data_IF_955917515535
#
_entry.id   IF_955917515535
#
_cell.length_a   1.000
_cell.length_b   1.000
_cell.length_c   1.000
_cell.angle_alpha   90.00
_cell.angle_beta   90.00
_cell.angle_gamma   90.00
#
_symmetry.space_group_name_H-M   'P 1'
#
loop_
_entity.id
_entity.type
_entity.pdbx_description
1 polymer ?
#
# COMPACT_ATOMS: atom_id res chain seq x y z
N UNK A 1 -4.38 2.40 -15.02
CA UNK A 1 -5.68 1.33 -14.94
C UNK A 1 -5.37 0.98 -16.17
N UNK A 2 -5.45 -0.61 -15.87
CA UNK A 2 -4.90 -1.22 -17.56
C UNK A 2 -6.22 -1.86 -18.25
N UNK A 3 -6.15 -1.06 -19.68
CA UNK A 3 -7.04 -1.28 -20.04
C UNK A 3 -7.39 -2.75 -21.04
N UNK A 4 -6.28 -3.87 -20.79
CA UNK A 4 -6.81 -4.95 -21.15
C UNK A 4 -8.25 -5.88 -21.03
N UNK A 5 -7.92 -6.11 -19.64
CA UNK A 5 -9.57 -6.47 -19.00
C UNK A 5 -10.27 -5.86 -17.91
N UNK A 6 -11.01 -4.65 -18.72
CA UNK A 6 -11.78 -3.48 -18.06
C UNK A 6 -12.48 -4.85 -17.17
N UNK A 7 -13.27 -5.73 -17.09
CA UNK A 7 -14.26 -6.63 -16.57
C UNK A 7 -13.94 -7.17 -15.25
N UNK A 8 -12.39 -7.01 -15.47
CA UNK A 8 -11.39 -7.86 -13.81
C UNK A 8 -11.57 -6.05 -12.89
N UNK A 9 -11.92 -5.27 -13.43
CA UNK A 9 -11.42 -3.77 -12.62
C UNK A 9 -13.52 -3.34 -12.04
N UNK A 10 -13.10 -3.72 -10.50
CA UNK A 10 -14.37 -3.60 -9.95
C UNK A 10 -14.45 -2.25 -9.24
N UNK A 11 -16.04 -1.32 -9.58
CA UNK A 11 -15.93 -0.30 -9.22
C UNK A 11 -16.04 -0.06 -8.27
N UNK A 12 -16.31 -0.69 -7.06
CA UNK A 12 -16.42 -0.27 -5.53
C UNK A 12 -14.89 -0.66 -4.98
N UNK A 13 -13.63 -0.95 -5.79
CA UNK A 13 -12.08 -0.74 -5.63
C UNK A 13 -11.57 0.54 -6.02
N UNK A 14 -12.66 1.42 -7.25
CA UNK A 14 -11.65 2.19 -7.57
C UNK A 14 -11.32 3.47 -6.75
N UNK A 15 -12.56 4.00 -5.80
CA UNK A 15 -11.92 4.99 -4.88
C UNK A 15 -10.97 4.83 -4.07
N UNK A 16 -10.83 3.36 -3.45
CA UNK A 16 -9.38 3.07 -2.87
C UNK A 16 -8.38 3.09 -3.55
N UNK A 17 -7.99 2.94 -4.29
CA UNK A 17 -6.89 3.17 -5.47
C UNK A 17 -6.85 4.46 -6.33
N UNK A 18 -7.67 5.58 -5.94
CA UNK A 18 -8.05 6.99 -6.65
C UNK A 18 -6.79 7.33 -5.29
N UNK A 19 -7.29 7.14 -4.16
CA UNK A 19 -6.49 7.85 -3.13
C UNK A 19 -5.98 7.32 -2.78
N UNK A 20 -4.85 6.23 -2.88
CA UNK A 20 -4.08 5.00 -3.06
C UNK A 20 -2.50 5.97 -4.01
N UNK A 21 -2.99 6.05 -5.32
CA UNK A 21 -2.09 6.78 -6.24
C UNK A 21 -2.51 8.23 -6.40
N UNK A 22 -3.49 8.30 -6.39
CA UNK A 22 -3.62 10.49 -6.27
C UNK A 22 -3.54 10.56 -4.86
N UNK A 23 -4.01 11.87 -3.86
CA UNK A 23 -4.23 12.62 -3.19
C UNK A 23 -5.23 11.81 -2.27
N UNK A 24 -4.68 12.24 -1.00
CA UNK A 24 -3.54 12.22 -0.63
C UNK A 24 -2.67 10.91 -0.78
N UNK A 25 -2.34 10.05 -1.63
CA UNK A 25 -1.20 9.22 -1.61
C UNK A 25 -0.56 9.64 -2.45
N UNK A 26 0.58 8.44 -3.25
CA UNK A 26 1.76 8.63 -3.90
C UNK A 26 1.87 10.28 -4.60
N UNK A 27 0.66 10.62 -5.22
CA UNK A 27 0.92 11.65 -6.05
C UNK A 27 1.36 12.89 -5.08
N UNK A 28 0.60 12.77 -4.16
CA UNK A 28 0.80 14.21 -3.09
C UNK A 28 2.46 14.04 -2.26
N UNK A 29 2.12 12.97 -1.77
CA UNK A 29 3.56 12.44 -1.46
C UNK A 29 4.66 12.95 -2.21
N UNK A 30 4.67 12.59 -3.43
CA UNK A 30 6.08 12.72 -4.57
C UNK A 30 5.61 14.14 -4.64
N UNK A 31 4.82 15.13 -5.18
CA UNK A 31 4.62 16.30 -5.53
C UNK A 31 5.63 17.24 -4.41
N UNK A 32 5.18 16.65 -3.20
CA UNK A 32 5.41 18.05 -1.76
C UNK A 32 7.04 17.07 -1.73
N UNK A 33 7.61 16.24 -1.82
CA UNK A 33 8.99 15.58 -1.71
C UNK A 33 10.35 16.77 -2.69
N UNK A 34 9.43 16.56 -4.03
CA UNK A 34 10.12 17.18 -5.35
C UNK A 34 10.36 18.84 -5.60
N UNK A 35 9.42 19.38 -4.75
CA UNK A 35 8.96 20.65 -4.63
C UNK A 35 9.83 21.49 -3.54
N UNK A 36 10.14 20.29 -2.31
CA UNK A 36 10.68 20.51 -1.02
C UNK A 36 12.81 20.79 -1.72
N UNK A 37 13.23 22.08 -2.08
CA UNK A 37 14.43 22.20 -2.62
C UNK A 37 15.45 21.36 -1.51
N UNK A 38 15.07 21.76 -0.15
CA UNK A 38 15.79 21.50 0.90
C UNK A 38 16.40 20.01 0.85
N UNK A 39 15.91 19.05 0.30
CA UNK A 39 16.00 17.62 0.12
C UNK A 39 16.82 17.36 -0.96
N UNK A 40 18.66 16.35 -0.64
CA UNK A 40 19.13 15.71 -1.60
C UNK A 40 18.46 15.20 -2.87
N UNK A 41 18.78 15.56 -4.12
CA UNK A 41 18.67 14.53 -4.78
C UNK A 41 18.49 13.21 -5.02
N UNK A 42 19.52 11.98 -4.35
CA UNK A 42 19.21 10.84 -4.37
C UNK A 42 18.35 10.59 -3.20
N UNK A 43 17.97 11.22 -2.19
CA UNK A 43 16.32 10.93 -1.48
C UNK A 43 14.92 11.07 -1.86
N UNK A 44 15.16 11.71 -3.38
CA UNK A 44 13.77 11.95 -4.27
C UNK A 44 13.71 11.03 -5.38
N UNK A 45 15.22 10.64 -5.98
CA UNK A 45 14.73 9.34 -6.64
C UNK A 45 15.23 8.33 -6.62
N UNK A 46 16.12 8.05 -4.88
CA UNK A 46 15.81 6.51 -4.74
C UNK A 46 15.61 6.81 -3.58
N UNK A 47 14.70 5.56 -3.19
CA UNK A 47 13.90 5.70 -2.14
C UNK A 47 13.52 4.21 -1.10
N UNK A 48 13.51 4.30 0.18
CA UNK A 48 12.52 3.13 0.79
C UNK A 48 11.19 2.71 0.57
N UNK A 49 10.90 1.25 -0.37
CA UNK A 49 9.42 1.18 -0.56
C UNK A 49 8.76 1.00 0.76
N UNK A 50 8.80 0.93 1.63
CA UNK A 50 8.02 0.63 3.23
C UNK A 50 7.17 2.26 2.91
N UNK A 51 8.42 3.41 3.20
CA UNK A 51 8.13 4.48 3.00
C UNK A 51 6.84 5.11 1.75
N UNK A 52 7.31 4.73 1.06
CA UNK A 52 5.92 4.93 -0.03
C UNK A 52 4.85 4.49 -0.18
N UNK A 53 4.72 2.83 -0.12
CA UNK A 53 3.86 1.90 0.20
C UNK A 53 3.31 2.22 1.01
N UNK A 54 3.98 2.54 2.27
CA UNK A 54 3.39 2.69 4.00
C UNK A 54 2.25 3.82 3.68
N UNK A 55 2.63 4.71 3.03
CA UNK A 55 1.91 6.59 3.02
C UNK A 55 0.86 6.05 2.61
N UNK A 56 0.96 5.64 1.53
CA UNK A 56 -0.67 5.31 0.03
C UNK A 56 -1.11 4.36 0.96
N UNK A 57 -0.90 3.19 1.44
CA UNK A 57 -1.95 2.68 2.44
C UNK A 57 -2.36 3.45 3.79
N UNK A 58 -1.38 4.22 4.25
CA UNK A 58 -1.97 5.18 5.30
C UNK A 58 -2.82 6.19 4.93
N UNK A 59 -2.84 6.76 3.89
CA UNK A 59 -4.01 7.64 3.06
C UNK A 59 -5.65 6.85 2.65
N UNK A 60 -5.29 5.52 2.42
CA UNK A 60 -6.15 4.97 2.32
C UNK A 60 -6.88 5.02 3.46
N UNK A 61 -6.28 4.46 4.86
CA UNK A 61 -7.13 4.35 5.81
C UNK A 61 -7.39 6.00 6.44
N UNK A 62 -6.62 6.34 6.34
CA UNK A 62 -7.13 8.37 6.54
C UNK A 62 -8.19 8.79 5.81
N UNK A 63 -8.28 7.77 4.64
CA UNK A 63 -9.62 8.49 3.41
C UNK A 63 -10.84 8.09 4.29
N UNK A 64 -10.96 6.82 5.06
CA UNK A 64 -11.77 6.13 5.59
C UNK A 64 -12.41 6.69 6.63
N UNK A 65 -11.06 7.15 7.29
CA UNK A 65 -12.07 7.76 9.19
C UNK A 65 -12.12 9.29 8.70
N UNK A 66 -11.86 9.64 7.59
CA UNK A 66 -12.64 11.13 6.91
C UNK A 66 -13.85 10.77 6.60
N UNK A 67 -14.47 9.77 6.18
CA UNK A 67 -16.15 9.42 5.51
C UNK A 67 -15.54 9.73 3.92
N UNK A 68 -14.31 9.59 3.36
CA UNK A 68 -14.15 9.27 1.93
C UNK A 68 -15.19 8.54 0.98
N UNK A 69 -15.01 7.40 1.74
CA UNK A 69 -16.09 6.37 0.58
C UNK A 69 -17.54 6.44 1.46
N UNK A 70 -18.25 6.57 0.54
CA UNK A 70 -19.39 7.18 0.48
C UNK A 70 -20.69 6.46 0.38
N UNK A 71 -20.31 5.01 0.49
CA UNK A 71 -21.21 3.64 0.49
C UNK A 71 -20.44 2.76 0.49
N UNK A 72 -20.94 1.23 1.70
CA UNK A 72 -20.75 0.20 2.07
C UNK A 72 -19.91 -0.59 0.98
N UNK A 73 -20.09 -0.72 -0.11
CA UNK A 73 -19.41 -1.44 -1.22
C UNK A 73 -18.41 -0.25 -1.72
N UNK A 74 -17.85 0.85 -1.15
CA UNK A 74 -16.54 1.45 -1.17
C UNK A 74 -15.45 1.19 -0.24
N UNK A 75 -16.49 0.90 1.04
CA UNK A 75 -15.40 0.57 2.27
C UNK A 75 -15.35 -1.28 2.24
N UNK A 76 -16.03 -2.03 1.46
CA UNK A 76 -15.69 -3.02 1.15
C UNK A 76 -14.50 -3.38 0.12
N UNK A 77 -14.32 -2.29 -0.76
CA UNK A 77 -12.98 -1.91 -1.64
C UNK A 77 -11.86 -1.84 -1.30
N UNK A 78 -11.91 -0.96 0.15
CA UNK A 78 -11.14 0.07 0.96
C UNK A 78 -10.14 -1.79 1.85
N UNK A 79 -11.02 -2.42 2.08
CA UNK A 79 -11.49 -3.33 3.27
C UNK A 79 -10.54 -4.43 2.50
N UNK A 80 -10.97 -4.98 1.50
CA UNK A 80 -10.18 -6.07 0.39
C UNK A 80 -9.09 -5.82 0.29
N UNK A 81 -8.68 -4.67 -0.31
CA UNK A 81 -7.41 -4.00 -0.67
C UNK A 81 -6.61 -4.33 0.66
N UNK A 82 -6.90 -3.74 1.90
CA UNK A 82 -6.00 -3.79 3.08
C UNK A 82 -5.89 -4.97 3.36
N UNK A 83 -6.83 -6.29 3.13
CA UNK A 83 -6.93 -7.36 3.37
C UNK A 83 -5.86 -8.19 2.36
N UNK A 84 -5.91 -7.91 1.40
CA UNK A 84 -4.71 -8.10 0.34
C UNK A 84 -3.73 -8.09 0.36
N UNK A 85 -3.03 -6.64 0.94
CA UNK A 85 -1.79 -6.57 1.52
C UNK A 85 -1.33 -6.69 2.81
N UNK A 86 -2.25 -7.44 3.83
CA UNK A 86 -1.70 -8.06 4.98
C UNK A 86 -1.79 -9.25 4.29
N UNK A 87 -2.52 -10.18 3.58
CA UNK A 87 -2.19 -11.41 3.44
C UNK A 87 -0.85 -11.53 2.38
N UNK A 88 -0.13 -10.62 2.00
CA UNK A 88 1.10 -10.48 1.57
C UNK A 88 2.24 -10.89 2.23
N UNK A 89 1.92 -10.16 3.43
CA UNK A 89 2.93 -10.73 4.20
C UNK A 89 3.05 -12.10 4.32
N UNK A 90 2.47 -12.50 5.25
CA UNK A 90 2.41 -14.54 5.17
C UNK A 90 2.72 -14.86 3.77
N UNK A 91 2.21 -14.36 2.52
CA UNK A 91 2.95 -15.51 1.23
C UNK A 91 4.42 -14.74 0.41
N UNK A 92 4.58 -13.86 1.29
CA UNK A 92 6.29 -13.18 0.54
C UNK A 92 7.09 -13.87 1.64
N UNK A 93 6.78 -13.67 3.16
CA UNK A 93 7.87 -14.60 4.27
C UNK A 93 7.55 -16.50 3.66
N UNK A 94 6.13 -16.91 3.65
CA UNK A 94 5.84 -17.74 3.00
C UNK A 94 6.80 -18.70 2.37
N UNK A 95 6.98 -17.76 1.04
CA UNK A 95 7.71 -18.54 -0.29
C UNK A 95 9.15 -18.36 -0.03
N UNK A 96 9.95 -17.24 0.68
CA UNK A 96 11.29 -16.78 0.74
C UNK A 96 11.99 -17.38 1.85
N UNK A 97 11.39 -17.14 3.32
CA UNK A 97 11.61 -18.72 4.20
C UNK A 97 11.29 -19.34 4.68
N UNK A 98 9.97 -19.76 4.42
CA UNK A 98 9.26 -21.10 4.73
C UNK A 98 9.33 -22.09 3.33
N UNK A 99 9.53 -21.59 2.14
CA UNK A 99 10.21 -22.41 0.98
C UNK A 99 8.43 -22.68 0.55
N UNK A 100 7.27 -22.19 0.62
CA UNK A 100 5.99 -22.51 -0.37
C UNK A 100 6.41 -22.96 -1.34
N UNK A 101 5.63 -23.50 -2.50
CA UNK A 101 5.34 -23.37 -3.60
C UNK A 101 4.12 -22.55 -3.85
N UNK A 102 4.52 -22.20 -5.44
CA UNK A 102 3.64 -21.13 -5.82
C UNK A 102 2.50 -21.56 -5.69
N UNK A 103 1.87 -22.77 -6.15
CA UNK A 103 0.46 -23.32 -5.83
C UNK A 103 -0.32 -22.86 -4.24
N UNK A 104 0.88 -23.32 -3.28
CA UNK A 104 0.62 -23.36 -1.87
C UNK A 104 -0.08 -21.57 -2.00
N UNK A 105 0.81 -21.17 -2.11
CA UNK A 105 1.07 -19.25 -1.88
C UNK A 105 -0.45 -19.18 -2.56
N UNK A 106 -0.77 -19.27 -3.65
CA UNK A 106 -1.68 -19.18 -4.94
C UNK A 106 -2.96 -19.35 -3.44
N UNK A 107 -3.24 -20.76 -3.50
CA UNK A 107 -4.25 -21.42 -2.39
C UNK A 107 -4.14 -20.65 -1.18
N UNK A 108 -3.36 -20.30 -0.13
CA UNK A 108 -3.44 -19.23 0.99
C UNK A 108 -3.90 -17.90 0.50
N UNK A 109 -3.85 -17.17 -0.80
CA UNK A 109 -4.46 -15.94 -1.12
C UNK A 109 -5.76 -15.96 -1.56
N UNK A 110 -6.00 -17.56 -2.28
CA UNK A 110 -7.57 -17.50 -2.52
C UNK A 110 -8.45 -17.50 -1.48
N UNK A 111 -7.58 -18.04 -0.56
CA UNK A 111 -8.92 -18.83 0.93
C UNK A 111 -9.13 -16.95 1.76
N UNK A 112 -7.99 -16.27 1.92
CA UNK A 112 -7.92 -15.36 2.77
C UNK A 112 -7.96 -13.98 1.75
N UNK A 113 -8.24 -13.64 0.80
CA UNK A 113 -8.78 -12.36 0.08
C UNK A 113 -9.71 -12.36 -0.55
N UNK A 114 -10.20 -11.25 -1.42
CA UNK A 114 -11.68 -10.89 -2.05
C UNK A 114 -11.27 -11.25 -3.75
N UNK A 115 -9.76 -10.98 -3.97
CA UNK A 115 -9.32 -10.47 -5.47
C UNK A 115 -9.41 -12.09 -6.16
N UNK A 116 -9.65 -12.05 -7.49
CA UNK A 116 -9.75 -13.04 -8.47
C UNK A 116 -8.65 -13.64 -8.51
N UNK A 117 -8.61 -14.83 -9.35
CA UNK A 117 -7.57 -16.00 -9.02
C UNK A 117 -6.86 -15.67 -10.49
N UNK A 118 -6.92 -15.16 -11.29
CA UNK A 118 -5.68 -14.50 -11.89
C UNK A 118 -5.22 -13.35 -11.78
N UNK A 119 -5.57 -12.32 -10.96
CA UNK A 119 -4.79 -11.28 -10.08
C UNK A 119 -4.03 -12.20 -9.42
N UNK A 120 -4.56 -13.02 -8.11
CA UNK A 120 -3.80 -13.91 -7.38
C UNK A 120 -2.42 -14.26 -8.10
N UNK A 121 -3.23 -15.32 -8.89
CA UNK A 121 -1.42 -15.71 -9.96
C UNK A 121 -0.90 -15.17 -10.22
N UNK A 122 -0.87 -13.79 -11.11
CA UNK A 122 0.11 -12.78 -11.34
C UNK A 122 1.12 -11.95 -9.64
N UNK A 123 -0.01 -11.95 -8.92
CA UNK A 123 0.43 -11.25 -7.92
C UNK A 123 1.70 -12.32 -7.19
N UNK A 124 1.23 -13.35 -7.03
CA UNK A 124 1.96 -14.66 -6.55
C UNK A 124 3.67 -14.71 -7.13
N UNK A 125 3.23 -14.74 -8.95
CA UNK A 125 4.39 -14.55 -9.76
C UNK A 125 5.20 -13.11 -9.17
N UNK A 126 4.98 -12.02 -9.32
CA UNK A 126 5.32 -11.36 -8.83
C UNK A 126 6.42 -11.11 -7.21
N UNK A 127 5.58 -11.73 -6.62
CA UNK A 127 6.56 -12.14 -5.30
C UNK A 127 7.50 -13.08 -5.42
N UNK A 128 7.16 -14.04 -6.34
CA UNK A 128 8.29 -14.83 -6.65
C UNK A 128 9.69 -13.73 -6.92
N UNK A 129 9.69 -13.05 -7.90
CA UNK A 129 10.86 -12.55 -8.43
C UNK A 129 11.58 -11.35 -8.01
N UNK A 130 10.48 -10.74 -6.67
CA UNK A 130 10.74 -9.62 -6.04
C UNK A 130 10.75 -9.61 -4.36
N UNK A 131 11.60 -10.72 -4.01
CA UNK A 131 11.70 -10.73 -2.49
C UNK A 131 11.08 -9.98 -1.71
N UNK A 132 10.07 -9.15 -0.81
CA UNK A 132 10.14 -8.56 0.84
C UNK A 132 9.71 -7.14 0.04
N UNK A 133 9.51 -7.14 -1.22
CA UNK A 133 8.46 -5.56 -1.95
C UNK A 133 7.07 -5.84 -1.36
N UNK A 134 6.57 -6.99 -1.86
CA UNK A 134 4.88 -7.18 -1.21
C UNK A 134 4.78 -6.58 0.51
N UNK A 135 5.79 -7.04 1.28
CA UNK A 135 5.63 -6.56 2.49
C UNK A 135 5.50 -5.03 3.20
N UNK A 136 6.21 -4.40 2.25
CA UNK A 136 6.58 -3.02 2.37
C UNK A 136 5.11 -2.09 2.78
N UNK A 137 4.51 -2.93 1.92
CA UNK A 137 2.79 -2.06 2.14
C UNK A 137 2.20 -2.01 3.52
N UNK A 138 2.54 -3.26 4.06
CA UNK A 138 1.53 -3.04 5.11
C UNK A 138 2.54 -3.14 6.61
N UNK A 139 3.90 -3.35 6.47
CA UNK A 139 4.72 -2.95 7.34
C UNK A 139 4.84 -1.31 7.38
N UNK A 140 5.27 -0.56 6.62
CA UNK A 140 4.92 1.07 6.26
C UNK A 140 4.00 1.41 6.90
N UNK A 141 2.66 0.73 6.64
CA UNK A 141 1.52 1.48 7.20
C UNK A 141 1.61 1.47 8.81
N UNK A 142 1.81 0.39 9.31
CA UNK A 142 1.92 -0.11 10.34
C UNK A 142 2.66 0.68 11.57
N UNK A 143 4.21 0.68 10.73
CA UNK A 143 4.94 1.92 11.29
C UNK A 143 4.70 3.57 11.29
N UNK A 144 3.47 4.08 10.03
CA UNK A 144 3.15 5.04 10.38
C UNK A 144 2.04 5.26 10.99
N UNK A 145 1.17 4.55 11.52
CA UNK A 145 0.38 4.62 12.34
C UNK A 145 0.87 4.74 14.12
N UNK A 146 1.84 3.87 14.03
CA UNK A 146 2.77 3.77 15.52
C UNK A 146 2.87 5.18 15.33
N UNK A 147 3.94 5.46 14.68
CA UNK A 147 3.91 7.01 14.56
C UNK A 147 3.55 8.34 15.00
N UNK A 148 2.11 7.95 14.58
CA UNK A 148 1.04 8.69 14.40
C UNK A 148 0.41 8.76 16.27
N UNK A 149 0.65 7.43 16.28
CA UNK A 149 0.13 7.68 17.63
C UNK A 149 0.97 8.36 19.23
N UNK A 150 1.99 8.40 18.54
CA UNK A 150 2.83 9.43 19.48
C UNK A 150 2.66 10.82 19.50
N UNK A 151 2.13 11.25 18.60
CA UNK A 151 1.56 12.64 17.97
C UNK A 151 0.68 13.09 18.34
N UNK A 152 0.20 13.97 19.05
CA UNK A 152 -0.66 14.91 19.33
C UNK A 152 -1.71 15.47 17.82
N UNK A 153 -1.00 16.08 17.25
CA UNK A 153 -1.32 17.07 16.21
C UNK A 153 -1.07 16.11 14.99
N UNK A 154 -2.31 15.88 14.01
CA UNK A 154 -2.36 15.42 13.02
C UNK A 154 -1.69 16.04 11.68
N UNK A 155 -1.95 17.51 11.62
CA UNK A 155 -1.16 17.80 10.89
C UNK A 155 0.26 17.89 10.54
N UNK A 156 0.65 17.91 11.99
CA UNK A 156 2.42 18.20 12.13
C UNK A 156 2.73 16.47 11.96
N UNK A 157 2.18 15.56 12.28
CA UNK A 157 2.58 14.56 11.96
C UNK A 157 2.51 14.02 10.20
N UNK A 158 1.67 14.25 9.67
CA UNK A 158 2.26 14.67 8.38
C UNK A 158 2.89 15.23 7.75
N UNK A 159 3.03 15.87 8.14
CA UNK A 159 4.22 17.55 7.77
C UNK A 159 5.51 17.07 7.78
N UNK A 160 5.75 16.22 9.11
CA UNK A 160 6.93 15.80 9.34
C UNK A 160 7.27 14.64 8.23
N UNK A 161 6.33 13.33 8.00
CA UNK A 161 6.48 12.42 7.57
C UNK A 161 6.61 13.27 5.81
N UNK A 162 6.29 13.98 5.47
CA UNK A 162 5.94 14.57 3.91
C UNK A 162 7.34 15.18 3.56
N UNK A 163 7.51 16.23 4.73
CA UNK A 163 8.67 17.25 4.02
C UNK A 163 9.71 16.44 4.32
N UNK A 164 9.96 15.42 5.07
CA UNK A 164 11.33 14.78 5.00
C UNK A 164 11.59 13.70 4.02
N UNK A 165 11.01 13.50 2.98
CA UNK A 165 11.12 12.59 1.75
C UNK A 165 10.99 10.44 2.44
N UNK A 166 11.68 10.54 1.25
CA UNK A 166 12.08 9.09 1.68
C UNK A 166 12.96 8.72 2.82
N UNK A 167 12.79 7.64 3.87
CA UNK A 167 13.76 7.27 5.31
C UNK A 167 13.10 6.00 5.42
N UNK A 168 14.19 5.75 6.10
CA UNK A 168 13.61 4.14 7.22
C UNK A 168 13.22 4.33 8.03
N UNK A 169 11.74 3.50 8.50
CA UNK A 169 10.93 3.40 9.44
C UNK A 169 11.44 3.37 10.72
N UNK A 170 12.20 3.63 11.29
CA UNK A 170 13.02 2.87 12.34
C UNK A 170 12.57 4.00 13.50
#
# INVERSE_FOLDING_TARGET
>A
INLYNLGAVQKYSMPTLTVHEAIPGHHYQLAISSENKSIPLFRKSDGHTAYWEGWALYAEKLALEKGFFETPYEELGHYGDELLRAARLVVDTGIHYYKWTREKSIKYMLENTIADEDEIKREVDRYCVWPGQACSYKIGQLKLLEFRERMDNLKDFHRIILENSSMPLE
#
